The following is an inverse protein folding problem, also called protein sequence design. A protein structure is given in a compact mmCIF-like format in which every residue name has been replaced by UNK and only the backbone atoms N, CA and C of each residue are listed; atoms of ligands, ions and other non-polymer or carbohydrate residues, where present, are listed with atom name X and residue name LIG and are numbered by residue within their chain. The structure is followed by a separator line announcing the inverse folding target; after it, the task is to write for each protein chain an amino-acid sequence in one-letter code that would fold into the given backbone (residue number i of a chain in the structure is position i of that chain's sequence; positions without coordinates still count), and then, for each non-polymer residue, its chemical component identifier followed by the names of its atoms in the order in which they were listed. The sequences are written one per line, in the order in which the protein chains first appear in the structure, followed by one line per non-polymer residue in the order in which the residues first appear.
data_IF_631598786229
#
_entry.id   IF_631598786229
#
_cell.length_a   1.000
_cell.length_b   1.000
_cell.length_c   1.000
_cell.angle_alpha   90.00
_cell.angle_beta   90.00
_cell.angle_gamma   90.00
#
_symmetry.space_group_name_H-M   'P 1'
#
loop_
_entity.id
_entity.type
_entity.pdbx_description
1 polymer ?
#
# COMPACT_ATOMS: atom_id res chain seq x y z
N UNK A 1 -9.55 0.47 -17.73
CA UNK A 1 -8.76 1.44 -16.99
C UNK A 1 -9.34 1.75 -15.97
N UNK A 2 -9.66 1.50 -14.57
CA UNK A 2 -10.94 2.27 -13.79
C UNK A 2 -9.53 3.32 -12.96
N UNK A 3 -9.96 4.39 -13.26
CA UNK A 3 -9.37 5.22 -13.10
C UNK A 3 -9.99 6.07 -11.98
N UNK A 4 -9.17 5.78 -10.70
CA UNK A 4 -9.58 5.77 -9.09
C UNK A 4 -9.38 7.69 -8.58
N UNK A 5 -9.78 8.24 -8.77
CA UNK A 5 -10.22 9.87 -8.58
C UNK A 5 -9.43 10.18 -7.14
N UNK A 6 -9.42 9.06 -6.48
CA UNK A 6 -8.75 9.49 -5.27
C UNK A 6 -7.18 8.96 -5.27
N UNK A 7 -6.45 8.18 -6.38
CA UNK A 7 -5.02 8.00 -6.18
C UNK A 7 -4.41 8.92 -7.10
N UNK A 8 -4.98 9.78 -8.04
CA UNK A 8 -4.64 11.05 -8.86
C UNK A 8 -4.96 12.39 -7.60
N UNK A 9 -5.39 12.20 -7.16
CA UNK A 9 -5.34 13.55 -5.50
C UNK A 9 -4.04 13.22 -4.91
N UNK A 10 -4.01 11.85 -4.48
CA UNK A 10 -2.60 11.95 -3.63
C UNK A 10 -1.47 12.14 -4.31
N UNK A 11 -1.42 11.95 -5.92
CA UNK A 11 -0.69 13.10 -6.59
C UNK A 11 -0.68 13.82 -6.77
N UNK A 12 -1.55 14.85 -6.60
CA UNK A 12 -2.01 15.88 -6.50
C UNK A 12 -1.83 16.34 -8.14
N UNK A 13 -2.59 15.27 -8.95
CA UNK A 13 -2.79 15.39 -10.23
C UNK A 13 -4.54 14.93 -10.45
N UNK A 14 -4.98 15.78 -12.14
CA UNK A 14 -5.73 15.52 -12.46
C UNK A 14 -6.24 14.09 -12.60
N UNK A 15 -7.29 13.85 -13.11
CA UNK A 15 -8.06 12.65 -13.75
C UNK A 15 -7.88 12.41 -15.36
N UNK A 16 -7.36 13.52 -15.26
CA UNK A 16 -6.90 14.01 -17.05
C UNK A 16 -5.32 13.52 -17.34
N UNK A 17 -5.06 13.46 -15.91
CA UNK A 17 -3.09 13.79 -16.23
C UNK A 17 -2.82 12.75 -16.89
N UNK A 18 -1.77 12.66 -18.33
CA UNK A 18 -1.09 12.03 -18.73
C UNK A 18 -0.28 11.05 -18.09
N UNK A 19 0.33 9.78 -18.81
CA UNK A 19 1.17 9.01 -17.84
C UNK A 19 2.24 9.21 -17.54
N UNK A 20 3.21 9.76 -18.38
CA UNK A 20 4.29 11.09 -18.25
C UNK A 20 4.01 12.01 -17.11
N UNK A 21 3.01 12.46 -17.18
CA UNK A 21 2.92 13.39 -16.10
C UNK A 21 2.57 12.64 -14.08
N UNK A 22 1.70 11.56 -14.71
CA UNK A 22 1.74 10.71 -13.31
C UNK A 22 3.06 9.78 -13.17
N UNK A 23 4.24 9.32 -13.87
CA UNK A 23 5.47 9.49 -13.63
C UNK A 23 5.96 10.91 -12.61
N UNK A 24 6.51 11.75 -13.60
CA UNK A 24 6.84 13.06 -12.80
C UNK A 24 6.31 12.93 -11.60
N UNK A 25 5.13 13.37 -11.28
CA UNK A 25 4.33 13.44 -10.04
C UNK A 25 5.18 12.22 -8.85
N UNK A 26 4.57 11.17 -9.29
CA UNK A 26 5.34 9.87 -8.55
C UNK A 26 6.61 10.06 -8.10
N UNK A 27 7.40 10.50 -9.24
CA UNK A 27 9.16 10.83 -8.73
C UNK A 27 9.52 11.79 -8.12
N UNK A 28 8.97 12.69 -8.22
CA UNK A 28 9.22 13.69 -7.24
C UNK A 28 8.50 13.89 -5.83
N UNK A 29 7.52 13.28 -5.39
CA UNK A 29 6.69 13.26 -4.36
C UNK A 29 7.87 12.04 -3.91
N UNK A 30 7.85 10.74 -4.36
CA UNK A 30 8.96 10.02 -3.12
C UNK A 30 10.30 10.42 -3.37
N UNK A 31 10.50 11.51 -3.88
CA UNK A 31 12.03 12.22 -3.44
C UNK A 31 11.65 13.55 -2.44
N UNK A 32 10.59 13.70 -2.51
CA UNK A 32 10.20 14.96 -1.32
C UNK A 32 10.01 14.47 0.00
N UNK A 33 9.05 13.03 -0.15
CA UNK A 33 8.98 12.63 1.08
C UNK A 33 10.17 11.37 1.56
N UNK A 34 10.85 11.53 1.08
CA UNK A 34 12.06 10.18 1.17
C UNK A 34 12.01 9.49 2.60
N UNK A 35 11.88 10.95 3.47
CA UNK A 35 12.02 10.50 5.47
C UNK A 35 10.76 10.28 5.72
N UNK A 36 9.24 10.34 5.33
CA UNK A 36 8.33 10.10 5.52
C UNK A 36 8.17 8.59 4.82
N UNK A 37 8.11 7.56 5.68
CA UNK A 37 7.81 6.42 5.21
C UNK A 37 6.49 6.06 4.43
N UNK A 38 5.21 6.79 5.53
CA UNK A 38 3.93 6.61 5.32
C UNK A 38 3.25 7.23 4.26
N UNK A 39 4.11 8.36 3.85
CA UNK A 39 3.58 9.08 2.83
C UNK A 39 3.71 8.64 1.62
N UNK A 40 5.58 7.78 1.86
CA UNK A 40 6.09 7.02 0.34
C UNK A 40 5.42 6.13 -0.08
N UNK A 41 4.77 5.23 1.29
CA UNK A 41 3.71 4.06 1.16
C UNK A 41 2.08 4.65 0.05
N UNK A 42 2.27 5.33 0.63
CA UNK A 42 0.94 6.04 0.26
C UNK A 42 0.90 6.45 -1.36
N UNK A 43 1.99 6.98 -2.13
CA UNK A 43 2.70 8.03 -3.02
C UNK A 43 2.85 6.19 -4.00
N UNK A 44 3.33 5.88 -3.42
CA UNK A 44 3.96 4.23 -4.33
C UNK A 44 2.37 3.34 -4.48
N UNK A 45 1.95 3.40 -3.71
CA UNK A 45 0.51 2.72 -3.71
C UNK A 45 -0.40 3.43 -4.79
N UNK A 46 -0.80 4.43 -4.71
CA UNK A 46 -1.58 5.32 -5.69
C UNK A 46 -0.39 4.92 -7.43
N UNK A 47 0.67 5.42 -7.24
CA UNK A 47 0.95 5.56 -8.08
C UNK A 47 1.04 4.12 -9.00
N UNK A 48 1.24 3.27 -8.22
CA UNK A 48 0.85 1.67 -8.93
C UNK A 48 -0.59 0.84 -9.47
N UNK A 49 -1.50 1.54 -8.33
CA UNK A 49 -2.73 1.32 -9.06
C UNK A 49 -3.30 2.52 -10.06
N UNK A 50 -2.74 3.48 -10.62
CA UNK A 50 -2.75 4.60 -11.56
C UNK A 50 -2.16 3.72 -12.82
N UNK A 51 -1.28 3.03 -12.49
CA UNK A 51 -0.18 2.53 -13.58
C UNK A 51 -0.63 1.37 -14.19
N UNK A 52 -1.32 0.60 -13.21
CA UNK A 52 -2.07 -0.25 -13.44
C UNK A 52 -1.15 -1.58 -13.15
N UNK A 53 0.05 -1.78 -13.03
CA UNK A 53 0.83 -1.93 -11.83
C UNK A 53 0.00 -2.73 -10.28
N UNK A 54 -0.82 -3.32 -10.83
CA UNK A 54 -1.23 -3.86 -9.67
C UNK A 54 -0.40 -4.97 -8.63
N UNK A 55 0.45 -4.39 -7.64
CA UNK A 55 1.04 -5.10 -6.49
C UNK A 55 -0.16 -6.31 -5.84
N UNK A 56 -0.54 -7.02 -6.44
CA UNK A 56 -1.15 -8.10 -5.89
C UNK A 56 -0.34 -8.72 -4.48
N UNK A 57 0.95 -7.80 -4.47
CA UNK A 57 1.40 -8.27 -3.05
C UNK A 57 0.65 -7.31 -1.79
N UNK A 58 -0.62 -8.05 -1.29
CA UNK A 58 -1.15 -8.14 -0.16
C UNK A 58 0.47 -8.40 0.84
N UNK A 59 0.91 -7.50 1.63
CA UNK A 59 1.44 -7.18 2.91
C UNK A 59 0.24 -6.96 3.76
N UNK A 60 -0.90 -8.08 3.57
CA UNK A 60 -1.48 -8.38 4.35
C UNK A 60 -1.52 -9.50 5.21
N UNK A 61 -0.26 -9.12 6.45
CA UNK A 61 0.11 -10.33 7.50
C UNK A 61 1.21 -9.97 7.76
N UNK A 62 1.07 -8.83 8.41
CA UNK A 62 1.37 -9.19 10.16
C UNK A 62 0.70 -8.86 11.42
N UNK A 63 0.02 -10.43 11.11
CA UNK A 63 -0.83 -11.13 11.75
C UNK A 63 -0.34 -11.29 13.04
N UNK A 64 -0.76 -10.43 14.34
CA UNK A 64 -0.67 -10.61 15.50
C UNK A 64 -1.22 -11.81 15.71
N UNK A 65 -0.72 -13.25 15.50
CA UNK A 65 -1.29 -14.54 16.37
C UNK A 65 -0.15 -15.37 16.31
N UNK A 66 0.82 -14.97 17.10
CA UNK A 66 1.74 -15.96 17.65
C UNK A 66 1.75 -16.05 18.91
N UNK A 67 0.44 -16.04 19.46
CA UNK A 67 0.73 -16.70 21.51
C UNK A 67 -0.74 -17.71 21.35
N UNK A 68 -2.00 -17.94 20.50
CA UNK A 68 -2.98 -19.01 20.80
C UNK A 68 -2.69 -19.85 20.52
N UNK A 69 -1.91 -20.39 20.17
CA UNK A 69 -2.08 -22.15 19.72
C UNK A 69 -1.48 -23.24 20.35
N UNK A 70 -0.20 -22.58 21.57
CA UNK A 70 0.12 -23.27 22.79
C UNK A 70 -0.81 -23.30 24.24
N UNK A 71 -1.63 -22.85 24.44
CA UNK A 71 -2.73 -22.82 25.68
C UNK A 71 -3.62 -24.12 25.38
N UNK A 72 -4.14 -24.42 24.14
CA UNK A 72 -5.17 -25.58 24.31
C UNK A 72 -4.15 -27.00 24.12
N UNK A 73 -3.28 -27.15 23.78
CA UNK A 73 -2.89 -28.64 24.04
C UNK A 73 -2.11 -28.96 25.54
N UNK A 74 -1.88 -27.65 26.37
CA UNK A 74 -1.73 -28.16 27.73
C UNK A 74 -2.75 -28.85 28.64
N UNK A 75 -4.41 -27.93 28.03
CA UNK A 75 -5.86 -27.91 29.05
C UNK A 75 -6.09 -29.69 28.66
N UNK A 76 -5.59 -30.34 27.53
CA UNK A 76 -6.07 -31.99 27.60
C UNK A 76 -5.67 -33.06 27.97
N UNK A 77 -4.03 -32.66 29.18
CA UNK A 77 -3.59 -33.76 29.58
C UNK A 77 -4.18 -33.69 30.85
N UNK A 78 -5.30 -33.08 31.71
CA UNK A 78 -5.75 -33.37 33.02
C UNK A 78 -7.45 -33.84 33.11
N UNK A 79 -7.82 -34.79 32.23
CA UNK A 79 -8.87 -35.34 32.81
C UNK A 79 -8.94 -37.18 32.57
#
# INVERSE_FOLDING_TARGET
MNKNPEDYKVLGLSVDADIEQVKKAGTLLMKKYKDDPEKLDQINTAYNRIMGFTTDEKQEEKQKSGAFKFIDKIFKKSK
#
